data_IF_594530591736
#
_entry.id   IF_594530591736
#
_cell.length_a   1.000
_cell.length_b   1.000
_cell.length_c   1.000
_cell.angle_alpha   90.00
_cell.angle_beta   90.00
_cell.angle_gamma   90.00
#
_symmetry.space_group_name_H-M   'P 1'
#
loop_
_entity.id
_entity.type
_entity.pdbx_description
1 polymer ?
#
# COMPACT_ATOMS: atom_id res chain seq x y z
N UNK A 1 -73.50 -50.94 -22.73
CA UNK A 1 -72.96 -49.96 -21.61
C UNK A 1 -71.83 -51.17 -20.74
N UNK A 2 -71.83 -52.45 -21.36
CA UNK A 2 -70.27 -52.91 -20.55
C UNK A 2 -69.45 -52.35 -20.54
N UNK A 3 -68.68 -51.77 -21.65
CA UNK A 3 -67.74 -51.43 -22.20
C UNK A 3 -67.23 -49.72 -22.31
N UNK A 4 -68.13 -49.18 -21.26
CA UNK A 4 -68.13 -48.12 -20.58
C UNK A 4 -67.68 -47.82 -19.35
N UNK A 5 -68.35 -49.20 -18.77
CA UNK A 5 -67.99 -49.61 -17.34
C UNK A 5 -66.57 -49.86 -16.97
N UNK A 6 -66.25 -50.23 -18.03
CA UNK A 6 -64.49 -51.02 -18.27
C UNK A 6 -63.86 -50.07 -17.97
N UNK A 7 -64.09 -49.06 -19.16
CA UNK A 7 -62.89 -47.85 -19.18
C UNK A 7 -63.01 -47.25 -18.26
N UNK A 8 -64.01 -46.67 -17.37
CA UNK A 8 -64.29 -46.05 -16.38
C UNK A 8 -63.41 -46.14 -15.01
N UNK A 9 -63.69 -47.69 -14.90
CA UNK A 9 -62.73 -48.78 -13.53
C UNK A 9 -61.30 -48.44 -14.39
N UNK A 10 -60.76 -49.12 -15.71
CA UNK A 10 -59.23 -48.43 -15.62
C UNK A 10 -59.05 -47.00 -15.49
N UNK A 11 -59.44 -46.29 -15.80
CA UNK A 11 -59.06 -44.89 -16.04
C UNK A 11 -58.87 -44.73 -14.19
N UNK A 12 -60.01 -45.36 -13.45
CA UNK A 12 -59.52 -45.59 -11.85
C UNK A 12 -58.74 -45.83 -11.18
N UNK A 13 -58.20 -47.09 -12.07
CA UNK A 13 -56.97 -47.56 -11.65
C UNK A 13 -56.00 -47.14 -12.12
N UNK A 14 -55.72 -46.51 -12.75
CA UNK A 14 -54.70 -46.02 -13.43
C UNK A 14 -54.22 -44.40 -12.69
N UNK A 15 -55.24 -43.63 -11.73
CA UNK A 15 -55.48 -43.04 -11.19
C UNK A 15 -54.86 -43.44 -9.45
N UNK A 16 -55.86 -44.40 -8.96
CA UNK A 16 -55.06 -44.88 -7.88
C UNK A 16 -53.77 -45.44 -8.08
N UNK A 17 -53.36 -45.97 -8.96
CA UNK A 17 -52.08 -46.21 -8.81
C UNK A 17 -50.96 -45.45 -8.80
N UNK A 18 -51.16 -43.87 -9.35
CA UNK A 18 -50.23 -42.83 -9.37
C UNK A 18 -50.57 -42.17 -8.34
N UNK A 19 -51.61 -42.29 -7.32
CA UNK A 19 -51.77 -41.99 -5.63
C UNK A 19 -51.10 -42.67 -5.18
N UNK A 20 -50.75 -43.94 -4.90
CA UNK A 20 -49.70 -44.95 -4.19
C UNK A 20 -48.67 -44.91 -4.48
N UNK A 21 -48.52 -44.55 -5.61
CA UNK A 21 -46.92 -43.98 -6.31
C UNK A 21 -46.07 -42.17 -5.25
N UNK A 22 -47.41 -41.60 -4.97
CA UNK A 22 -47.29 -40.57 -4.64
C UNK A 22 -47.48 -40.18 -3.33
N UNK A 23 -48.03 -41.24 -2.66
CA UNK A 23 -47.65 -41.59 -1.19
C UNK A 23 -46.66 -42.96 -0.61
N UNK A 24 -45.73 -43.52 -1.70
CA UNK A 24 -44.46 -43.96 -0.98
C UNK A 24 -43.43 -43.43 -0.44
N UNK A 25 -43.90 -43.41 1.04
CA UNK A 25 -42.52 -42.53 1.94
C UNK A 25 -41.39 -43.00 1.93
N UNK A 26 -40.46 -41.28 1.48
CA UNK A 26 -39.24 -41.01 1.19
C UNK A 26 -38.91 -41.83 2.43
N UNK A 27 -37.23 -42.27 2.27
CA UNK A 27 -36.85 -43.10 3.16
C UNK A 27 -36.06 -41.68 3.75
N UNK A 28 -35.80 -41.22 4.94
CA UNK A 28 -35.60 -40.02 5.76
C UNK A 28 -33.84 -40.03 5.25
N UNK A 29 -33.06 -40.25 4.35
CA UNK A 29 -31.29 -40.22 4.01
C UNK A 29 -31.55 -39.59 3.00
N UNK A 30 -31.81 -40.16 2.23
CA UNK A 30 -31.41 -38.87 1.07
C UNK A 30 -32.03 -37.69 0.62
N UNK A 31 -32.79 -37.16 1.47
CA UNK A 31 -33.03 -35.88 1.24
C UNK A 31 -32.59 -34.89 2.49
N UNK A 32 -31.75 -35.49 3.39
CA UNK A 32 -30.87 -34.67 4.21
C UNK A 32 -29.53 -34.52 3.20
N UNK A 33 -28.80 -35.66 2.89
CA UNK A 33 -27.74 -35.60 1.54
C UNK A 33 -27.55 -34.75 0.49
N UNK A 34 -28.75 -34.64 0.02
CA UNK A 34 -29.25 -33.42 -0.94
C UNK A 34 -29.58 -32.18 -0.43
N UNK A 35 -29.98 -31.82 0.72
CA UNK A 35 -29.50 -30.57 0.98
C UNK A 35 -28.23 -30.24 1.81
N UNK A 36 -27.75 -31.29 2.37
CA UNK A 36 -26.27 -31.06 2.60
C UNK A 36 -25.38 -30.81 1.49
N UNK A 37 -25.44 -31.48 0.56
CA UNK A 37 -24.33 -31.29 -1.24
C UNK A 37 -25.01 -29.64 -1.70
N UNK A 38 -26.08 -29.20 -0.81
CA UNK A 38 -26.54 -27.88 -1.27
C UNK A 38 -26.02 -26.59 -0.56
N UNK A 39 -26.03 -26.86 0.53
CA UNK A 39 -25.19 -26.05 1.41
C UNK A 39 -24.03 -25.90 1.14
N UNK A 40 -22.93 -27.25 0.99
CA UNK A 40 -21.69 -27.04 0.93
C UNK A 40 -21.16 -26.34 -0.53
N UNK A 41 -22.20 -26.58 -1.86
CA UNK A 41 -22.11 -25.68 -2.24
C UNK A 41 -22.08 -24.02 -2.63
N UNK A 42 -23.36 -23.88 -1.61
CA UNK A 42 -23.65 -21.91 -1.67
C UNK A 42 -22.42 -21.79 -0.75
N UNK A 43 -21.68 -22.25 0.45
CA UNK A 43 -20.41 -22.03 1.24
C UNK A 43 -19.08 -21.96 -0.01
N UNK A 44 -19.19 -22.28 -1.07
CA UNK A 44 -18.17 -22.60 -1.69
C UNK A 44 -18.28 -21.47 -2.45
N UNK A 45 -19.21 -21.15 -2.92
CA UNK A 45 -19.53 -20.11 -4.05
C UNK A 45 -19.27 -19.01 -3.05
N UNK A 46 -19.78 -18.62 -1.58
CA UNK A 46 -19.72 -17.50 -1.05
C UNK A 46 -18.48 -17.23 -0.72
N UNK A 47 -17.45 -18.25 -0.71
CA UNK A 47 -15.70 -18.30 -0.50
C UNK A 47 -15.32 -17.63 -2.00
N UNK A 48 -15.35 -18.27 -2.76
CA UNK A 48 -14.78 -18.02 -4.36
C UNK A 48 -15.16 -16.36 -4.47
N UNK A 49 -16.34 -16.24 -4.43
CA UNK A 49 -17.18 -14.54 -4.12
C UNK A 49 -16.32 -13.95 -3.38
N UNK A 50 -15.76 -14.02 -2.14
CA UNK A 50 -15.17 -13.31 -1.26
C UNK A 50 -13.27 -13.61 -1.51
N UNK A 51 -12.90 -14.35 -2.06
CA UNK A 51 -11.80 -14.50 -2.45
C UNK A 51 -11.56 -13.53 -4.19
N UNK A 52 -12.44 -13.56 -4.99
CA UNK A 52 -12.32 -12.77 -6.33
C UNK A 52 -12.56 -10.99 -5.54
N UNK A 53 -13.23 -11.29 -4.31
CA UNK A 53 -13.32 -9.54 -4.14
C UNK A 53 -12.11 -8.78 -3.15
N UNK A 54 -11.33 -10.15 -2.86
CA UNK A 54 -10.19 -9.69 -2.03
C UNK A 54 -8.82 -9.63 -3.17
N UNK A 55 -8.79 -10.50 -4.04
CA UNK A 55 -8.03 -9.98 -5.42
C UNK A 55 -8.58 -8.58 -6.48
N UNK A 56 -9.77 -8.78 -6.51
CA UNK A 56 -10.15 -7.01 -6.80
C UNK A 56 -9.65 -5.87 -6.39
N UNK A 57 -9.38 -5.90 -4.55
CA UNK A 57 -9.15 -4.52 -3.96
C UNK A 57 -7.71 -5.05 -4.13
N UNK A 58 -6.90 -6.32 -3.96
CA UNK A 58 -5.64 -6.08 -3.96
C UNK A 58 -5.07 -5.51 -5.07
N UNK A 59 -5.81 -6.13 -6.98
CA UNK A 59 -5.05 -5.45 -7.47
C UNK A 59 -5.67 -4.04 -8.74
N UNK A 60 -6.56 -3.08 -7.24
CA UNK A 60 -6.60 -1.59 -8.05
C UNK A 60 -5.19 -1.58 -8.08
N UNK A 61 -4.69 -0.69 -9.56
CA UNK A 61 -3.69 -0.22 -9.85
C UNK A 61 -3.76 1.25 -9.03
N UNK A 62 -2.63 1.65 -8.85
CA UNK A 62 -2.75 2.71 -8.04
C UNK A 62 -3.14 3.96 -9.03
N UNK A 63 -4.07 4.64 -8.31
CA UNK A 63 -4.44 5.81 -9.58
C UNK A 63 -3.37 6.52 -9.59
N UNK A 64 -3.32 6.94 -10.92
CA UNK A 64 -2.23 7.88 -11.95
C UNK A 64 -2.39 9.28 -11.47
N UNK A 65 -1.48 9.44 -10.50
CA UNK A 65 -1.51 10.92 -10.29
C UNK A 65 -1.85 11.21 -8.76
N UNK A 66 -2.28 9.99 -7.86
CA UNK A 66 -2.38 10.27 -6.43
C UNK A 66 -0.84 9.62 -5.93
N UNK A 67 -0.26 10.46 -4.51
CA UNK A 67 0.80 10.16 -3.50
C UNK A 67 0.18 8.82 -3.35
N UNK A 68 1.36 7.62 -3.34
CA UNK A 68 1.38 6.35 -2.52
C UNK A 68 2.23 6.54 -1.39
N UNK A 69 1.66 6.00 -0.18
CA UNK A 69 1.93 6.26 1.19
C UNK A 69 2.59 5.09 1.32
N UNK A 70 3.67 5.10 2.56
CA UNK A 70 4.37 3.46 2.56
C UNK A 70 4.92 2.90 1.46
N UNK A 71 5.61 1.43 1.76
CA UNK A 71 6.78 0.97 0.94
C UNK A 71 7.89 1.64 1.21
N UNK A 72 9.03 0.60 0.75
CA UNK A 72 10.47 0.85 0.31
C UNK A 72 11.18 0.85 -0.17
N UNK A 73 11.91 2.23 -0.37
CA UNK A 73 13.27 2.43 -1.35
C UNK A 73 14.23 1.75 -1.33
N UNK A 74 14.68 0.52 -1.79
CA UNK A 74 15.99 0.42 -2.16
C UNK A 74 16.50 1.07 -3.21
N UNK A 75 18.00 1.71 -3.22
CA UNK A 75 18.86 2.36 -3.61
C UNK A 75 19.94 1.63 -3.80
N UNK A 76 20.81 1.39 -4.85
CA UNK A 76 21.68 0.70 -5.18
C UNK A 76 22.78 1.63 -5.52
N UNK A 77 23.52 2.32 -4.58
CA UNK A 77 24.42 3.07 -4.23
C UNK A 77 25.53 2.52 -5.16
N UNK A 78 26.18 3.29 -6.47
CA UNK A 78 27.57 2.88 -7.54
C UNK A 78 28.96 2.86 -6.13
N UNK A 79 28.69 3.26 -5.13
CA UNK A 79 29.87 3.15 -3.64
C UNK A 79 30.40 2.22 -3.04
N UNK A 80 31.67 2.01 -2.44
CA UNK A 80 31.75 1.04 -1.26
C UNK A 80 31.30 1.77 -0.03
N UNK A 81 31.31 0.18 0.64
CA UNK A 81 30.39 0.59 2.25
C UNK A 81 31.28 1.76 2.70
N UNK A 82 30.48 2.58 3.19
CA UNK A 82 30.71 3.86 4.04
C UNK A 82 31.52 3.00 5.68
N UNK A 83 32.62 3.82 6.13
CA UNK A 83 33.49 3.05 7.10
C UNK A 83 33.15 3.39 8.36
N UNK A 84 32.53 4.19 8.17
CA UNK A 84 31.58 5.33 8.91
C UNK A 84 30.35 6.30 8.61
N UNK A 85 29.77 6.09 9.82
CA UNK A 85 28.11 7.21 10.03
C UNK A 85 28.96 8.58 10.55
N UNK A 86 29.73 8.39 11.35
CA UNK A 86 29.91 9.62 11.67
C UNK A 86 30.45 11.29 10.82
N UNK A 87 29.96 11.81 10.36
CA UNK A 87 30.23 12.91 9.77
C UNK A 87 31.69 14.11 10.09
N UNK A 88 31.77 13.97 11.15
CA UNK A 88 33.07 14.45 11.32
C UNK A 88 34.60 13.67 11.11
N UNK A 89 34.00 12.45 10.41
CA UNK A 89 35.77 11.93 9.89
C UNK A 89 35.93 12.48 8.53
N UNK A 90 34.76 12.97 7.99
CA UNK A 90 34.85 13.79 6.59
C UNK A 90 35.30 12.96 5.11
N UNK A 91 34.90 11.58 5.44
CA UNK A 91 35.19 10.52 4.83
C UNK A 91 34.02 11.15 3.31
N UNK A 92 34.51 10.59 1.94
CA UNK A 92 33.18 11.22 1.03
C UNK A 92 32.37 9.90 1.15
N UNK A 93 32.49 8.86 1.18
CA UNK A 93 31.61 7.72 1.01
C UNK A 93 30.28 7.86 2.16
N UNK A 94 31.15 8.35 3.13
CA UNK A 94 29.92 8.50 4.64
C UNK A 94 29.11 9.71 4.03
N UNK A 95 29.58 10.46 3.25
CA UNK A 95 28.28 12.00 3.00
C UNK A 95 27.14 11.38 2.02
N UNK A 96 27.45 10.26 1.38
CA UNK A 96 26.81 9.77 0.11
C UNK A 96 25.36 8.62 0.98
N UNK A 97 26.63 8.11 2.13
CA UNK A 97 25.46 7.25 3.46
C UNK A 97 24.45 7.56 3.80
N UNK A 98 24.81 9.10 4.74
CA UNK A 98 24.18 9.94 5.64
C UNK A 98 23.39 11.14 5.00
N UNK A 99 23.52 10.76 3.87
CA UNK A 99 22.45 12.28 3.14
C UNK A 99 21.26 12.16 3.18
N UNK A 100 20.55 10.74 2.98
CA UNK A 100 19.10 10.82 3.05
C UNK A 100 18.66 10.56 4.99
N UNK A 101 19.70 10.80 5.70
CA UNK A 101 19.27 11.02 7.17
C UNK A 101 19.76 12.29 7.53
N UNK A 102 20.65 12.82 6.70
CA UNK A 102 20.78 14.74 7.78
C UNK A 102 20.47 15.20 6.96
N UNK A 103 19.65 16.81 7.41
CA UNK A 103 19.39 17.80 6.95
C UNK A 103 20.51 18.85 7.01
N UNK A 104 20.46 19.54 6.20
CA UNK A 104 21.69 20.86 5.62
C UNK A 104 20.59 22.14 6.15
N UNK A 105 21.31 23.33 6.47
CA UNK A 105 21.04 24.79 6.68
C UNK A 105 20.34 25.19 5.37
N UNK A 106 21.15 25.00 3.91
CA UNK A 106 20.46 25.25 2.97
C UNK A 106 20.89 24.08 1.83
N UNK A 107 19.51 24.13 1.08
CA UNK A 107 19.58 22.90 -0.16
C UNK A 107 19.37 23.35 -1.21
N UNK A 108 19.44 22.63 -2.66
CA UNK A 108 19.40 22.72 -4.00
C UNK A 108 17.66 23.23 -3.82
N UNK A 109 17.16 24.06 -4.48
CA UNK A 109 16.04 23.80 -5.02
C UNK A 109 15.60 23.39 -5.93
N UNK A 110 15.59 21.89 -6.54
CA UNK A 110 15.54 20.89 -7.00
C UNK A 110 13.96 21.11 -7.52
N UNK A 111 12.92 21.36 -6.54
CA UNK A 111 11.40 21.50 -7.37
C UNK A 111 11.21 22.49 -8.15
N UNK A 112 12.09 23.77 -7.99
CA UNK A 112 11.83 24.72 -8.64
C UNK A 112 12.65 25.07 -9.72
N UNK A 113 14.25 24.30 -9.84
CA UNK A 113 14.97 24.65 -11.04
C UNK A 113 15.50 23.20 -11.66
N UNK A 114 14.92 22.43 -11.12
CA UNK A 114 15.35 20.86 -12.24
C UNK A 114 14.58 20.54 -13.10
N UNK A 115 14.47 19.58 -13.87
CA UNK A 115 13.32 19.45 -14.95
C UNK A 115 11.94 19.19 -14.68
N UNK A 116 11.51 18.78 -13.19
CA UNK A 116 10.21 19.16 -12.88
C UNK A 116 9.60 20.29 -12.58
N UNK A 117 10.74 21.56 -12.27
CA UNK A 117 10.13 23.07 -12.61
C UNK A 117 10.92 23.73 -13.93
N UNK A 118 11.98 24.83 -13.85
CA UNK A 118 11.84 25.61 -14.68
C UNK A 118 13.42 24.56 -15.68
N UNK A 119 14.20 23.66 -15.08
CA UNK A 119 14.96 23.15 -15.85
C UNK A 119 15.90 24.13 -16.19
N UNK A 120 16.41 25.08 -15.19
CA UNK A 120 17.77 25.90 -15.88
C UNK A 120 18.54 25.76 -14.76
N UNK A 121 18.79 24.45 -14.06
CA UNK A 121 20.24 23.80 -13.42
C UNK A 121 19.89 22.34 -13.27
N UNK A 122 20.60 21.81 -13.50
CA UNK A 122 20.90 20.23 -13.69
C UNK A 122 21.63 19.84 -12.15
N UNK A 123 20.42 19.37 -11.63
CA UNK A 123 21.62 18.94 -9.85
C UNK A 123 22.27 17.97 -10.10
N UNK A 124 23.28 17.99 -9.38
CA UNK A 124 24.26 16.64 -9.35
C UNK A 124 24.39 16.67 -7.80
N UNK A 125 24.78 15.26 -7.22
CA UNK A 125 25.09 15.02 -6.35
C UNK A 125 26.70 15.46 -5.40
N UNK A 126 27.34 15.54 -6.72
CA UNK A 126 28.91 16.13 -5.65
C UNK A 126 29.42 17.39 -6.38
N UNK A 127 28.21 18.65 -6.95
CA UNK A 127 28.57 19.69 -7.24
C UNK A 127 28.11 20.75 -6.33
N UNK A 128 28.80 22.09 -6.49
CA UNK A 128 28.70 23.20 -5.35
C UNK A 128 27.29 23.44 -6.00
N UNK A 129 26.44 23.84 -5.77
CA UNK A 129 25.02 24.52 -6.34
C UNK A 129 25.56 26.14 -6.10
N UNK A 130 25.01 26.55 -6.99
CA UNK A 130 25.23 28.31 -7.17
C UNK A 130 24.35 28.97 -5.77
N UNK A 131 24.53 30.06 -5.49
CA UNK A 131 23.37 30.77 -4.54
C UNK A 131 22.32 30.92 -4.99
N UNK A 132 21.91 30.91 -6.43
CA UNK A 132 20.73 31.64 -7.04
C UNK A 132 19.86 30.57 -7.21
N UNK A 133 20.47 29.17 -7.08
CA UNK A 133 19.45 27.87 -6.95
C UNK A 133 19.55 26.94 -5.82
N UNK A 134 20.28 27.67 -4.85
CA UNK A 134 19.37 27.22 -2.68
C UNK A 134 18.28 27.93 -2.81
N UNK A 135 17.91 27.32 -1.31
CA UNK A 135 17.07 27.77 -1.37
C UNK A 135 17.25 27.42 0.70
N UNK A 136 16.54 27.89 1.69
CA UNK A 136 16.79 27.18 2.67
C UNK A 136 15.98 25.99 3.15
N UNK A 137 16.48 24.94 4.15
CA UNK A 137 15.83 23.97 4.14
C UNK A 137 15.75 24.09 5.92
N UNK A 138 16.73 23.94 7.07
CA UNK A 138 16.98 24.08 8.36
C UNK A 138 16.48 25.52 8.68
N UNK A 139 17.16 26.36 7.45
CA UNK A 139 16.89 27.89 8.12
C UNK A 139 15.84 28.47 7.02
N UNK A 140 15.33 29.59 7.87
CA UNK A 140 14.29 30.46 6.87
C UNK A 140 14.87 31.70 6.07
N UNK A 141 15.76 32.20 7.03
CA UNK A 141 16.35 32.95 6.32
C UNK A 141 18.23 32.98 6.67
N UNK A 142 18.98 34.00 6.31
CA UNK A 142 20.29 34.02 6.71
C UNK A 142 20.97 35.48 6.62
N UNK A 143 21.40 36.38 7.41
CA UNK A 143 22.13 37.73 6.65
C UNK A 143 23.44 37.53 7.18
N UNK A 144 24.43 37.87 6.05
CA UNK A 144 25.70 37.94 5.96
C UNK A 144 26.37 39.32 5.78
N UNK A 145 27.08 39.68 6.61
CA UNK A 145 28.14 40.72 6.79
C UNK A 145 29.48 40.12 7.15
N UNK A 146 30.24 41.80 6.63
CA UNK A 146 31.60 40.87 6.13
C UNK A 146 32.64 40.29 7.97
N UNK A 147 31.83 40.58 8.83
CA UNK A 147 32.05 40.19 10.23
C UNK A 147 31.36 38.47 10.76
N UNK A 148 30.22 38.17 10.36
CA UNK A 148 29.32 37.18 10.51
C UNK A 148 28.42 36.51 9.14
N UNK A 149 28.32 35.03 9.58
CA UNK A 149 26.76 35.46 8.98
C UNK A 149 25.88 34.57 10.24
N UNK A 150 24.46 35.69 9.78
CA UNK A 150 23.45 35.08 11.00
C UNK A 150 22.30 33.88 10.24
N UNK A 151 22.13 33.18 10.92
CA UNK A 151 21.54 32.00 10.50
C UNK A 151 20.59 32.05 11.39
N UNK A 152 18.65 32.02 10.68
CA UNK A 152 17.65 32.34 11.27
C UNK A 152 17.41 30.96 10.79
N UNK A 153 16.84 29.68 12.08
CA UNK A 153 16.83 28.60 12.30
C UNK A 153 14.77 28.47 12.46
N UNK A 154 14.57 27.86 10.91
CA UNK A 154 12.72 27.69 11.37
C UNK A 154 12.34 26.94 12.57
N UNK A 155 11.17 27.53 13.04
CA UNK A 155 10.40 26.81 13.94
C UNK A 155 10.07 25.15 13.80
N UNK A 156 10.48 23.86 14.86
CA UNK A 156 9.73 22.95 14.78
C UNK A 156 11.21 21.73 13.64
N UNK A 157 12.06 22.70 14.31
CA UNK A 157 13.51 22.02 13.95
C UNK A 157 13.70 20.71 14.88
N UNK A 158 13.72 18.93 15.14
CA UNK A 158 13.76 18.38 16.14
C UNK A 158 14.80 17.90 15.58
N UNK A 159 16.10 17.36 16.49
CA UNK A 159 16.67 16.03 16.32
C UNK A 159 15.54 14.67 16.35
N UNK A 160 15.92 13.80 15.68
CA UNK A 160 15.93 12.58 15.56
C UNK A 160 16.07 11.85 17.02
N UNK A 161 15.36 12.01 17.78
CA UNK A 161 15.48 11.04 18.63
C UNK A 161 14.70 9.99 18.62
N UNK A 162 15.65 8.39 18.62
CA UNK A 162 15.45 7.15 18.26
C UNK A 162 15.03 6.08 19.39
N UNK A 163 14.30 7.19 20.53
CA UNK A 163 13.72 6.60 21.54
C UNK A 163 15.03 5.31 22.12
N UNK A 164 16.04 5.35 21.82
CA UNK A 164 16.94 4.46 22.14
C UNK A 164 18.11 4.97 23.41
N UNK A 165 18.15 3.95 24.15
CA UNK A 165 19.09 4.27 25.51
C UNK A 165 20.21 4.96 25.20
N UNK A 166 20.87 5.74 25.84
CA UNK A 166 22.05 6.88 25.28
C UNK A 166 21.37 7.65 24.05
N UNK A 167 20.50 7.71 23.55
CA UNK A 167 20.20 8.70 22.29
C UNK A 167 19.50 10.13 23.29
N UNK A 168 19.97 10.71 22.47
CA UNK A 168 19.10 12.11 23.45
C UNK A 168 17.79 12.36 23.04
N UNK A 169 17.12 12.52 24.42
CA UNK A 169 15.39 12.74 24.15
C UNK A 169 15.06 13.74 22.76
N UNK A 170 14.12 13.69 22.14
CA UNK A 170 13.88 14.94 21.11
C UNK A 170 13.20 16.15 21.57
N UNK A 171 13.78 17.02 21.25
CA UNK A 171 14.01 18.69 21.28
C UNK A 171 14.24 19.16 20.44
N UNK A 172 13.77 20.64 20.16
CA UNK A 172 14.01 21.34 19.60
C UNK A 172 15.07 22.21 19.62
N UNK A 173 15.38 22.77 18.41
CA UNK A 173 16.71 23.69 18.09
C UNK A 173 16.50 25.09 19.01
#
# INVERSE_FOLDING_TARGET
>A
MKKKILWMLVSFLLVAALVVTSCAKAEPGEQEEEEEEEEEEEEEEEEEEEEEEEEEEEEEEPAVGEPQYGGTLTICGGYGEAPTADMTEGLWPTIYYTNPVIDYLIIGDFEKYDARGTNAFPFWVSYTIPEEFCRGNLVESWEVTPEKIVFNIRPGVYWAAIGKEHVMESREY
#
